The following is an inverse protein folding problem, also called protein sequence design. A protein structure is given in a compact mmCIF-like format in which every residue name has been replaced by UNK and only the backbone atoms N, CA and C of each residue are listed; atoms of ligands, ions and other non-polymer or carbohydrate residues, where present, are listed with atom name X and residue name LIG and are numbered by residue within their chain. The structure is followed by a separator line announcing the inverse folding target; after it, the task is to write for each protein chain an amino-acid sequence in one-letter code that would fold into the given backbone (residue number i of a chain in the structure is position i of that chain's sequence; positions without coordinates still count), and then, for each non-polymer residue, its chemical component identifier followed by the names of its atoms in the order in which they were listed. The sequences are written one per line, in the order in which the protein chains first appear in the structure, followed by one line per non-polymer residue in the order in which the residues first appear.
data_IF_471340301941
#
_entry.id   IF_471340301941
#
_cell.length_a   1.000
_cell.length_b   1.000
_cell.length_c   1.000
_cell.angle_alpha   90.00
_cell.angle_beta   90.00
_cell.angle_gamma   90.00
#
_symmetry.space_group_name_H-M   'P 1'
#
loop_
_entity.id
_entity.type
_entity.pdbx_description
1 polymer ?
#
# COMPACT_ATOMS: atom_id res chain seq x y z
N UNK A 1 17.52 -14.61 4.99
CA UNK A 1 16.91 -13.89 6.79
C UNK A 1 15.97 -12.79 5.86
N UNK A 2 15.23 -12.37 6.88
CA UNK A 2 14.42 -11.75 6.88
C UNK A 2 14.68 -10.01 7.27
N UNK A 3 14.80 -9.26 5.62
CA UNK A 3 15.61 -8.16 6.35
C UNK A 3 14.32 -7.27 6.80
N UNK A 4 12.85 -6.98 6.44
CA UNK A 4 12.31 -6.21 6.67
C UNK A 4 12.23 -6.29 8.81
N UNK A 5 12.62 -7.07 9.07
CA UNK A 5 12.84 -7.36 10.78
C UNK A 5 14.35 -6.64 11.29
N UNK A 6 14.62 -6.02 10.50
CA UNK A 6 16.49 -4.94 10.72
C UNK A 6 16.54 -4.22 10.39
N UNK A 7 14.92 -3.52 9.95
CA UNK A 7 15.00 -1.93 9.41
C UNK A 7 14.50 -1.56 11.17
N UNK A 8 15.20 -0.54 10.93
CA UNK A 8 14.83 0.76 12.15
C UNK A 8 13.36 1.33 11.86
N UNK A 9 13.18 2.20 12.75
CA UNK A 9 11.59 2.86 12.18
C UNK A 9 11.47 4.09 11.38
N UNK A 10 12.51 4.57 11.42
CA UNK A 10 12.89 5.21 10.39
C UNK A 10 12.76 4.65 8.86
N UNK A 11 14.12 3.35 8.92
CA UNK A 11 13.77 2.92 7.52
C UNK A 11 12.49 2.93 7.23
N UNK A 12 11.85 1.81 7.74
CA UNK A 12 10.10 1.15 7.70
C UNK A 12 9.01 2.52 7.43
N UNK A 13 9.17 3.62 7.70
CA UNK A 13 9.06 4.84 7.60
C UNK A 13 9.21 5.15 5.96
N UNK A 14 10.50 5.28 5.29
CA UNK A 14 11.09 5.25 4.46
C UNK A 14 10.76 3.93 3.25
N UNK A 15 10.60 3.11 3.66
CA UNK A 15 10.11 2.17 2.77
C UNK A 15 8.93 2.13 2.46
N UNK A 16 7.90 2.73 3.68
CA UNK A 16 6.45 2.88 3.21
C UNK A 16 6.36 4.34 2.40
N UNK A 17 7.21 5.18 2.08
CA UNK A 17 6.82 6.09 1.73
C UNK A 17 7.40 5.91 0.18
N UNK A 18 8.40 4.82 -0.13
CA UNK A 18 7.68 4.64 -1.40
C UNK A 18 6.57 3.70 -2.19
N UNK A 19 5.67 3.29 -1.64
CA UNK A 19 4.29 3.39 -1.78
C UNK A 19 3.88 4.19 -2.98
N UNK A 20 4.62 5.47 -2.59
CA UNK A 20 3.68 7.09 -3.47
C UNK A 20 4.70 7.22 -4.40
N UNK A 21 5.50 6.56 -4.70
CA UNK A 21 6.38 6.33 -5.64
C UNK A 21 6.08 5.58 -6.89
N UNK A 22 6.10 6.21 -8.11
CA UNK A 22 6.02 5.16 -9.54
C UNK A 22 6.32 4.24 -9.79
N UNK A 23 7.02 3.24 -8.97
CA UNK A 23 7.72 2.14 -9.29
C UNK A 23 7.43 1.38 -10.43
N UNK A 24 8.89 1.00 -10.77
CA UNK A 24 9.01 0.64 -12.18
C UNK A 24 8.77 -1.40 -11.73
N UNK A 25 8.46 -2.62 -12.59
CA UNK A 25 8.43 -4.05 -13.10
C UNK A 25 9.85 -3.64 -13.15
N UNK A 26 10.80 -4.60 -12.01
CA UNK A 26 12.44 -5.22 -12.05
C UNK A 26 13.23 -4.20 -11.17
N UNK A 27 12.80 -2.64 -10.84
CA UNK A 27 12.97 -2.10 -9.72
C UNK A 27 13.35 -2.59 -8.72
N UNK A 28 15.09 -2.31 -8.34
CA UNK A 28 15.92 -3.11 -7.26
C UNK A 28 15.12 -1.65 -5.85
N UNK A 29 14.64 -2.50 -4.77
CA UNK A 29 14.45 -1.38 -3.83
C UNK A 29 15.27 -1.38 -2.92
N UNK A 30 15.93 -0.42 -2.60
CA UNK A 30 16.92 -0.70 -1.22
C UNK A 30 16.80 0.33 -0.15
N UNK A 31 16.75 0.41 0.86
CA UNK A 31 16.58 1.47 2.17
C UNK A 31 17.33 1.38 3.03
N UNK A 32 18.66 2.05 3.24
CA UNK A 32 19.79 2.32 4.04
C UNK A 32 20.79 1.28 2.83
N UNK A 33 21.21 0.43 4.22
CA UNK A 33 22.28 -0.61 3.41
C UNK A 33 21.28 -2.25 3.54
N UNK A 34 20.29 -1.90 3.17
CA UNK A 34 19.19 -3.29 3.25
C UNK A 34 18.69 -3.12 1.83
N UNK A 35 18.85 -4.77 1.23
CA UNK A 35 18.47 -4.96 0.18
C UNK A 35 16.56 -5.67 0.22
N UNK A 36 15.96 -4.68 -0.26
CA UNK A 36 14.40 -5.09 0.41
C UNK A 36 14.14 -5.74 -0.33
N UNK A 37 14.60 -6.08 -2.16
CA UNK A 37 14.12 -6.95 -3.06
C UNK A 37 13.62 -6.21 -4.41
N UNK A 38 13.16 -7.06 -5.58
CA UNK A 38 12.90 -6.53 -6.80
C UNK A 38 11.59 -6.26 -6.97
N UNK A 39 10.77 -5.16 -7.11
CA UNK A 39 9.56 -5.54 -7.97
C UNK A 39 9.20 -5.82 -8.61
N UNK A 40 8.52 -6.98 -8.43
CA UNK A 40 7.74 -8.20 -8.97
C UNK A 40 6.35 -7.71 -9.69
N UNK A 41 5.39 -7.05 -9.16
CA UNK A 41 4.12 -6.92 -9.20
C UNK A 41 4.16 -5.26 -8.98
N UNK A 42 3.12 -4.59 -10.35
CA UNK A 42 2.67 -3.53 -10.06
C UNK A 42 1.13 -3.50 -10.03
N UNK A 43 0.46 -3.51 -9.37
CA UNK A 43 -1.22 -3.76 -9.16
C UNK A 43 -2.07 -2.30 -8.86
N UNK A 44 -3.09 -2.23 -10.16
CA UNK A 44 -3.91 -0.96 -9.76
C UNK A 44 -5.43 -1.31 -9.93
N UNK A 45 -5.83 -1.21 -9.27
CA UNK A 45 -7.25 -2.13 -9.51
C UNK A 45 -8.39 -0.95 -9.50
N UNK A 46 -9.91 -1.19 -10.11
CA UNK A 46 -10.67 -0.56 -10.37
C UNK A 46 -10.96 0.57 -9.74
N UNK A 47 -11.13 0.14 -8.38
CA UNK A 47 -11.41 0.72 -7.13
C UNK A 47 -10.67 1.97 -7.02
N UNK A 48 -9.29 1.94 -7.34
CA UNK A 48 -8.47 2.74 -7.15
C UNK A 48 -7.13 2.26 -5.91
N UNK A 49 -7.71 1.08 -5.94
CA UNK A 49 -6.81 0.34 -5.06
C UNK A 49 -5.18 0.33 -5.29
N UNK A 50 -3.96 0.82 -4.96
CA UNK A 50 -2.43 0.47 -5.79
C UNK A 50 -1.63 0.12 -4.77
N UNK A 51 -0.75 -1.07 -5.26
CA UNK A 51 -0.04 -1.50 -4.48
C UNK A 51 1.19 -1.98 -5.06
N UNK A 52 2.48 -2.19 -4.82
CA UNK A 52 3.65 -2.58 -5.25
C UNK A 52 4.03 -4.47 -4.64
N UNK A 53 4.17 -4.58 -5.15
CA UNK A 53 5.02 -6.32 -4.17
C UNK A 53 6.17 -6.13 -5.28
N UNK A 54 7.06 -6.56 -4.08
CA UNK A 54 8.34 -6.80 -3.81
C UNK A 54 8.91 -7.73 -3.17
N UNK A 55 9.47 -9.19 -4.31
CA UNK A 55 10.03 -9.97 -3.73
C UNK A 55 11.56 -10.44 -3.75
N UNK A 56 12.00 -10.91 -2.20
CA UNK A 56 13.66 -11.33 -2.44
C UNK A 56 13.69 -12.84 -1.72
N UNK A 57 14.72 -13.62 -2.10
CA UNK A 57 14.64 -14.98 -1.98
C UNK A 57 13.79 -15.76 -0.87
N UNK A 58 13.96 -15.08 0.57
CA UNK A 58 13.15 -14.86 1.84
C UNK A 58 11.93 -14.44 1.87
N UNK A 59 11.61 -13.61 1.66
CA UNK A 59 10.24 -12.86 2.04
C UNK A 59 9.71 -12.10 0.98
N UNK A 60 8.52 -11.39 1.29
CA UNK A 60 7.64 -10.78 0.00
C UNK A 60 7.01 -9.78 0.84
N UNK A 61 7.67 -8.76 0.14
CA UNK A 61 6.43 -7.26 0.61
C UNK A 61 6.16 -6.32 0.19
N UNK A 62 4.43 -6.17 0.33
CA UNK A 62 3.59 -5.17 -0.21
C UNK A 62 3.41 -4.12 0.36
N UNK A 63 3.72 -3.26 -1.00
CA UNK A 63 3.62 -1.45 -0.74
C UNK A 63 1.75 -1.34 -0.94
N UNK A 64 1.32 -1.20 0.11
CA UNK A 64 -0.32 -0.57 -0.41
C UNK A 64 -0.22 1.12 -0.36
N UNK A 65 -0.45 1.47 -1.23
CA UNK A 65 -0.63 2.77 -1.35
C UNK A 65 -1.83 3.58 -0.32
N UNK A 66 -1.54 4.26 0.46
CA UNK A 66 -2.16 5.01 1.14
C UNK A 66 -2.85 5.73 0.56
N UNK A 67 -4.09 6.53 1.04
CA UNK A 67 -4.40 8.10 0.42
C UNK A 67 -3.67 9.04 0.65
N UNK A 68 -4.07 10.04 -0.42
CA UNK A 68 -3.16 11.16 0.23
C UNK A 68 -3.21 12.19 1.05
N UNK A 69 -2.39 12.36 1.81
CA UNK A 69 -3.14 13.17 3.17
C UNK A 69 -2.63 14.54 2.17
N UNK A 70 -3.26 15.56 3.32
CA UNK A 70 -4.03 17.36 3.36
C UNK A 70 -2.43 17.60 2.51
N UNK A 71 -1.00 17.12 2.69
CA UNK A 71 0.19 18.03 2.33
C UNK A 71 0.44 17.67 0.96
N UNK A 72 -0.16 16.91 -0.19
CA UNK A 72 0.20 16.40 -1.07
C UNK A 72 -0.55 16.71 -2.51
N UNK A 73 -2.02 17.07 -2.05
CA UNK A 73 -3.05 16.70 -2.92
C UNK A 73 -3.43 18.40 -3.10
N UNK A 74 -3.99 19.10 -3.72
CA UNK A 74 -4.77 20.14 -4.29
C UNK A 74 -5.51 20.19 -3.60
N UNK A 75 -6.79 21.62 -2.89
CA UNK A 75 -7.39 21.27 -2.17
C UNK A 75 -9.17 20.60 -2.98
N UNK A 76 -8.86 19.95 -4.34
CA UNK A 76 -9.29 19.40 -5.11
C UNK A 76 -9.34 17.90 -4.64
N UNK A 77 -8.17 17.79 -4.76
CA UNK A 77 -7.60 16.25 -4.74
C UNK A 77 -7.87 15.58 -2.72
N UNK A 78 -8.15 16.94 -2.14
CA UNK A 78 -8.25 16.56 -0.72
C UNK A 78 -9.54 16.07 -0.92
N UNK A 79 -10.98 16.72 -1.05
CA UNK A 79 -12.19 16.52 -0.85
C UNK A 79 -12.57 15.27 -1.46
N UNK A 80 -12.25 15.10 -2.87
CA UNK A 80 -12.33 14.03 -3.84
C UNK A 80 -11.98 12.84 -2.77
N UNK A 81 -10.55 12.35 -2.35
CA UNK A 81 -10.04 10.78 -2.42
C UNK A 81 -10.49 10.74 -0.45
N UNK A 82 -9.96 11.70 -0.06
CA UNK A 82 -10.08 11.57 1.49
C UNK A 82 -11.63 11.61 1.86
N UNK A 83 -12.61 12.39 1.70
CA UNK A 83 -14.15 12.83 2.17
C UNK A 83 -14.96 11.65 1.44
N UNK A 84 -14.21 11.19 -0.13
CA UNK A 84 -15.43 9.99 -0.33
C UNK A 84 -14.55 8.29 0.36
N UNK A 85 -13.30 8.75 1.08
CA UNK A 85 -13.11 7.34 1.36
C UNK A 85 -13.57 7.45 3.02
N UNK A 86 -13.69 8.27 3.43
CA UNK A 86 -13.58 8.65 5.30
C UNK A 86 -15.02 8.84 5.51
N UNK A 87 -15.73 9.41 4.86
CA UNK A 87 -16.84 9.55 5.14
C UNK A 87 -18.64 8.52 5.20
N UNK A 88 -17.68 7.40 3.86
CA UNK A 88 -18.63 6.10 4.08
C UNK A 88 -18.75 5.35 5.44
N UNK A 89 -17.22 5.68 5.20
CA UNK A 89 -16.69 4.34 6.90
C UNK A 89 -17.36 4.91 8.11
N UNK A 90 -17.42 6.26 8.34
CA UNK A 90 -17.67 6.95 9.51
C UNK A 90 -19.37 6.82 9.64
N UNK A 91 -19.78 7.21 8.12
CA UNK A 91 -21.25 6.56 8.18
C UNK A 91 -21.66 5.23 8.62
N UNK A 92 -21.22 4.23 7.99
CA UNK A 92 -21.08 2.92 8.17
C UNK A 92 -21.34 2.99 9.94
N UNK A 93 -20.25 3.06 10.56
CA UNK A 93 -19.83 3.16 11.97
C UNK A 93 -21.17 3.58 12.74
N UNK A 94 -21.34 4.91 12.32
CA UNK A 94 -22.87 5.80 12.71
C UNK A 94 -23.94 4.80 12.22
N UNK A 95 -24.56 4.58 11.27
CA UNK A 95 -25.42 3.43 10.74
C UNK A 95 -25.14 2.44 11.47
N UNK A 96 -24.48 1.88 12.06
CA UNK A 96 -24.45 0.48 12.50
C UNK A 96 -24.29 -0.75 10.96
N UNK A 97 -24.38 0.05 9.73
CA UNK A 97 -23.93 -1.06 8.68
C UNK A 97 -22.69 -1.44 7.77
N UNK A 98 -22.55 -2.70 8.18
CA UNK A 98 -21.49 -3.24 8.15
C UNK A 98 -20.47 -2.93 6.38
N UNK A 99 -20.45 -2.07 6.08
CA UNK A 99 -19.95 -2.27 4.73
C UNK A 99 -18.64 -1.84 5.06
N UNK A 100 -17.25 -2.72 4.16
CA UNK A 100 -16.57 -2.62 4.29
C UNK A 100 -15.86 -1.78 2.82
N UNK A 101 -15.34 -1.01 2.65
CA UNK A 101 -15.03 -0.34 1.80
C UNK A 101 -14.03 -1.23 0.70
N UNK A 102 -14.70 -1.01 -0.52
CA UNK A 102 -14.72 -1.83 -2.12
C UNK A 102 -13.00 -1.60 -1.82
N UNK A 103 -11.77 -0.78 -1.21
CA UNK A 103 -10.08 -0.99 -1.77
C UNK A 103 -10.02 -1.87 -0.76
N UNK A 104 -10.27 -1.92 0.44
CA UNK A 104 -10.11 -2.65 1.75
C UNK A 104 -10.29 -4.38 1.19
N UNK A 105 -11.50 -5.22 0.42
CA UNK A 105 -11.97 -6.03 -0.13
C UNK A 105 -10.77 -6.25 -1.13
N UNK A 106 -10.09 -5.23 -2.28
CA UNK A 106 -9.28 -5.26 -2.99
C UNK A 106 -8.12 -5.95 -2.93
N UNK A 107 -7.58 -4.96 -1.70
CA UNK A 107 -6.35 -5.50 -0.71
C UNK A 107 -6.48 -6.47 0.21
N UNK A 108 -7.48 -7.16 0.35
CA UNK A 108 -7.19 -8.42 1.30
C UNK A 108 -7.37 -9.57 0.16
N UNK A 109 -8.09 -9.26 -1.25
CA UNK A 109 -7.56 -9.99 -2.35
C UNK A 109 -6.58 -10.16 -2.50
N UNK A 110 -5.49 -8.84 -2.64
CA UNK A 110 -4.52 -9.21 -3.35
C UNK A 110 -3.28 -9.53 -2.12
N UNK A 111 -3.44 -9.62 -0.88
CA UNK A 111 -2.96 -10.39 -0.14
C UNK A 111 -2.52 -11.78 0.19
N UNK A 112 -3.97 -12.21 -0.51
CA UNK A 112 -4.21 -13.39 0.01
C UNK A 112 -3.68 -14.31 -1.48
N UNK A 113 -3.85 -13.38 -2.63
CA UNK A 113 -3.56 -14.06 -3.94
C UNK A 113 -2.09 -14.26 -3.74
N UNK A 114 -1.42 -13.09 -3.33
CA UNK A 114 0.26 -13.05 -2.82
C UNK A 114 0.27 -14.31 -2.32
N UNK A 115 0.18 -14.49 -0.97
CA UNK A 115 0.38 -15.45 0.13
C UNK A 115 0.21 -16.84 -0.61
N UNK A 116 -0.74 -16.95 -1.90
CA UNK A 116 -0.91 -18.27 -2.11
C UNK A 116 0.29 -18.72 -3.28
N UNK A 117 0.68 -17.29 -3.88
CA UNK A 117 1.72 -17.79 -4.88
C UNK A 117 3.28 -18.21 -4.42
N UNK A 118 3.27 -17.19 -3.34
CA UNK A 118 4.84 -17.99 -2.38
C UNK A 118 4.74 -18.52 -1.14
#
# INVERSE_FOLDING_TARGET
MNVNEQLTDLERIELTKKSYDELQLGESIDIGSHHIGTVCRNVHAEDGMHAFVISNPHEVTILFKGSYGIKRGNPQTWRDEWFKTNLPILRAMLSHERRVPSRLKSASKLLNETINQF
#
